data_IF_892177888872
#
_entry.id   IF_892177888872
#
_cell.length_a   1.000
_cell.length_b   1.000
_cell.length_c   1.000
_cell.angle_alpha   90.00
_cell.angle_beta   90.00
_cell.angle_gamma   90.00
#
_symmetry.space_group_name_H-M   'P 1'
#
loop_
_entity.id
_entity.type
_entity.pdbx_description
1 polymer ?
#
# COMPACT_ATOMS: atom_id res chain seq x y z
N UNK A 1 3.82 -3.19 -17.11
CA UNK A 1 3.54 -4.57 -15.75
C UNK A 1 4.79 -5.35 -16.03
N UNK A 2 5.14 -5.95 -16.88
CA UNK A 2 6.84 -7.01 -16.86
C UNK A 2 8.09 -7.32 -15.43
N UNK A 3 8.44 -5.80 -15.25
CA UNK A 3 9.13 -5.50 -14.38
C UNK A 3 8.43 -5.53 -13.22
N UNK A 4 7.37 -5.13 -12.73
CA UNK A 4 6.76 -5.35 -11.20
C UNK A 4 6.72 -7.64 -11.22
N UNK A 5 6.11 -7.89 -12.48
CA UNK A 5 6.24 -9.48 -12.82
C UNK A 5 8.07 -9.69 -11.85
N UNK A 6 8.76 -9.44 -12.57
CA UNK A 6 9.97 -9.27 -12.43
C UNK A 6 10.12 -9.57 -11.41
N UNK A 7 10.04 -8.34 -10.61
CA UNK A 7 10.24 -7.65 -8.84
C UNK A 7 9.39 -8.89 -7.91
N UNK A 8 8.54 -8.92 -8.42
CA UNK A 8 7.46 -9.93 -7.08
C UNK A 8 8.79 -11.29 -7.69
N UNK A 9 8.83 -11.88 -8.35
CA UNK A 9 9.18 -12.96 -9.03
C UNK A 9 10.84 -13.18 -8.05
N UNK A 10 11.49 -12.07 -8.28
CA UNK A 10 13.18 -12.07 -7.93
C UNK A 10 12.90 -12.08 -6.45
N UNK A 11 12.05 -11.44 -5.52
CA UNK A 11 11.49 -11.49 -4.42
C UNK A 11 11.36 -12.96 -4.07
N UNK A 12 10.39 -13.81 -3.98
CA UNK A 12 10.25 -15.29 -4.26
C UNK A 12 11.68 -15.67 -3.75
N UNK A 13 12.46 -15.82 -4.97
CA UNK A 13 13.81 -16.74 -5.42
C UNK A 13 14.66 -16.19 -4.40
N UNK A 14 14.84 -14.86 -3.91
CA UNK A 14 15.66 -14.37 -3.25
C UNK A 14 15.13 -14.64 -1.51
N UNK A 15 14.23 -14.93 -1.19
CA UNK A 15 13.47 -15.60 -0.18
C UNK A 15 14.07 -16.77 -0.05
N UNK A 16 13.76 -17.97 -1.35
CA UNK A 16 14.11 -18.90 -1.08
C UNK A 16 15.23 -19.66 -1.03
N UNK A 17 16.32 -18.56 -1.26
CA UNK A 17 17.53 -18.64 -1.30
C UNK A 17 18.23 -18.47 -0.05
N UNK A 18 17.73 -16.92 0.73
CA UNK A 18 17.98 -16.62 1.86
C UNK A 18 16.73 -16.53 2.31
N UNK A 19 16.10 -17.49 3.38
CA UNK A 19 14.92 -17.35 4.19
C UNK A 19 14.63 -15.53 5.24
N UNK A 20 15.82 -15.38 5.47
CA UNK A 20 15.89 -14.29 6.77
C UNK A 20 15.86 -13.02 5.71
N UNK A 21 16.63 -12.88 4.60
CA UNK A 21 17.10 -11.89 3.72
C UNK A 21 16.12 -10.24 4.07
N UNK A 22 14.48 -10.66 4.29
CA UNK A 22 13.07 -9.81 4.80
C UNK A 22 13.16 -9.85 6.18
N UNK A 23 14.00 -9.91 7.12
CA UNK A 23 13.73 -10.33 8.21
C UNK A 23 13.26 -8.85 8.72
N UNK A 24 14.27 -7.45 8.40
CA UNK A 24 13.83 -6.26 8.53
C UNK A 24 12.70 -5.71 7.75
N UNK A 25 12.43 -6.29 6.66
CA UNK A 25 10.84 -5.71 6.55
C UNK A 25 9.78 -6.65 6.67
N UNK A 26 9.56 -7.59 7.70
CA UNK A 26 8.68 -8.25 8.56
C UNK A 26 8.12 -7.39 9.26
N UNK A 27 8.07 -6.32 9.84
CA UNK A 27 7.51 -5.52 10.33
C UNK A 27 6.94 -4.04 9.48
N UNK A 28 5.81 -3.37 9.78
CA UNK A 28 5.02 -2.63 9.06
C UNK A 28 4.69 -1.45 9.92
N UNK A 29 4.65 0.12 9.31
CA UNK A 29 4.00 0.95 10.18
C UNK A 29 2.34 0.47 10.60
N UNK A 30 1.79 -0.48 10.86
CA UNK A 30 0.34 -0.71 10.89
C UNK A 30 0.23 -1.73 12.01
N UNK A 31 1.10 -1.90 12.48
CA UNK A 31 1.38 -2.76 13.95
C UNK A 31 0.36 -3.65 14.61
N UNK A 32 0.31 -4.14 15.19
CA UNK A 32 -1.03 -4.02 16.59
C UNK A 32 -0.57 -3.33 17.91
N UNK A 33 0.79 -2.75 17.57
CA UNK A 33 1.31 -1.72 18.29
C UNK A 33 1.20 -0.30 17.23
N UNK A 34 -0.05 0.04 16.47
CA UNK A 34 -0.21 1.17 15.96
C UNK A 34 0.42 2.25 16.41
N UNK A 35 1.66 2.56 16.17
CA UNK A 35 2.03 3.66 16.69
C UNK A 35 1.09 4.82 17.54
N UNK A 36 0.77 5.31 18.54
CA UNK A 36 -0.25 6.20 18.89
C UNK A 36 -0.11 7.35 18.18
N UNK A 37 0.68 7.71 17.52
CA UNK A 37 1.02 9.13 16.57
C UNK A 37 0.06 8.93 15.43
N UNK A 38 0.06 7.31 14.36
CA UNK A 38 -0.47 7.09 13.37
C UNK A 38 -1.95 6.82 13.59
N UNK A 39 -2.24 6.74 14.51
CA UNK A 39 -3.60 6.46 15.04
C UNK A 39 -4.80 7.31 15.51
N UNK A 40 -3.89 8.37 15.94
CA UNK A 40 -3.96 9.73 16.07
C UNK A 40 -4.42 10.73 14.79
N UNK A 41 -3.56 10.13 13.81
CA UNK A 41 -3.28 11.25 12.38
C UNK A 41 -4.52 10.63 11.46
N UNK A 42 -4.93 9.54 11.42
CA UNK A 42 -6.03 8.77 10.62
C UNK A 42 -7.18 9.09 11.18
N UNK A 43 -7.35 8.87 12.64
CA UNK A 43 -8.32 9.63 12.51
C UNK A 43 -9.29 10.84 12.68
N UNK A 44 -8.19 11.52 13.21
CA UNK A 44 -7.86 13.27 12.80
C UNK A 44 -8.64 13.24 11.31
N UNK A 45 -7.65 13.11 10.23
CA UNK A 45 -7.64 12.80 8.67
C UNK A 45 -9.13 12.74 8.50
N UNK A 46 -9.56 11.21 8.81
CA UNK A 46 -11.23 10.99 8.45
C UNK A 46 -11.89 12.27 9.30
N UNK A 47 -12.13 12.17 10.23
CA UNK A 47 -12.66 13.44 11.12
C UNK A 47 -12.42 15.06 9.93
N UNK A 48 -11.49 15.27 10.12
CA UNK A 48 -11.41 16.17 9.04
C UNK A 48 -12.11 16.19 7.87
N UNK A 49 -12.38 15.02 7.24
CA UNK A 49 -12.72 14.94 6.06
C UNK A 49 -14.15 14.98 6.18
N UNK A 50 -14.55 14.49 6.88
CA UNK A 50 -16.13 14.61 7.53
C UNK A 50 -16.47 16.60 8.09
N UNK A 51 -16.01 16.73 8.07
CA UNK A 51 -16.47 17.95 8.68
C UNK A 51 -16.31 19.15 7.36
N UNK A 52 -14.88 19.15 6.46
CA UNK A 52 -15.31 19.56 5.20
C UNK A 52 -16.54 19.25 4.46
N UNK A 53 -16.73 17.48 4.43
CA UNK A 53 -17.85 17.09 3.33
C UNK A 53 -19.19 17.29 3.96
N UNK A 54 -19.63 17.33 5.37
CA UNK A 54 -21.02 18.45 5.97
C UNK A 54 -20.65 19.59 5.01
N UNK A 55 -20.00 20.44 4.62
CA UNK A 55 -20.57 21.23 3.83
C UNK A 55 -20.76 21.57 2.62
N UNK A 56 -20.62 20.35 1.83
CA UNK A 56 -20.62 20.17 0.52
C UNK A 56 -22.19 19.54 0.14
N UNK A 57 -22.75 20.50 -0.55
CA UNK A 57 -24.13 20.08 -0.96
C UNK A 57 -24.00 18.63 -2.14
N UNK A 58 -25.03 18.09 -1.49
CA UNK A 58 -25.30 16.76 -2.58
C UNK A 58 -24.10 15.37 -1.75
N UNK A 59 -23.76 15.80 -0.67
CA UNK A 59 -22.64 15.11 -0.04
C UNK A 59 -23.16 14.53 1.53
N UNK A 60 -24.05 14.94 2.02
CA UNK A 60 -24.46 14.92 3.37
C UNK A 60 -23.92 13.71 3.74
N UNK A 61 -24.76 12.94 2.87
CA UNK A 61 -24.91 11.30 3.18
C UNK A 61 -23.73 10.49 3.76
N UNK A 62 -22.72 11.02 2.93
CA UNK A 62 -20.97 10.52 3.21
C UNK A 62 -20.69 10.63 5.16
N UNK A 63 -21.25 11.92 5.82
CA UNK A 63 -20.58 12.35 6.61
C UNK A 63 -20.81 11.28 7.71
N UNK A 64 -22.31 10.45 7.94
CA UNK A 64 -22.13 9.24 8.99
C UNK A 64 -21.13 8.42 8.66
N UNK A 65 -21.21 7.75 7.29
CA UNK A 65 -20.40 6.88 7.07
C UNK A 65 -18.90 6.97 7.41
N UNK A 66 -18.45 8.23 7.49
CA UNK A 66 -16.91 9.03 7.45
C UNK A 66 -16.78 8.75 9.51
N UNK A 67 -17.75 9.45 10.19
CA UNK A 67 -17.98 9.34 11.41
C UNK A 67 -17.82 7.86 12.17
N UNK A 68 -18.22 7.02 11.32
CA UNK A 68 -18.22 5.30 11.72
C UNK A 68 -17.09 4.73 11.28
N UNK A 69 -16.39 5.49 10.44
CA UNK A 69 -15.18 4.86 9.81
C UNK A 69 -14.33 5.52 10.92
N UNK A 70 -14.45 6.35 11.33
CA UNK A 70 -13.16 7.30 12.79
C UNK A 70 -13.11 6.00 13.33
N UNK A 71 -13.86 5.29 14.21
CA UNK A 71 -14.51 4.43 15.20
C UNK A 71 -13.23 3.11 14.75
N UNK A 72 -13.26 2.90 13.50
CA UNK A 72 -13.08 1.24 12.96
C UNK A 72 -11.27 1.37 12.22
N UNK A 73 -11.55 2.38 11.78
CA UNK A 73 -10.39 2.69 10.67
C UNK A 73 -8.81 2.46 11.23
N UNK A 74 -8.27 2.57 12.17
CA UNK A 74 -7.25 2.23 12.65
C UNK A 74 -7.30 0.50 12.96
N UNK A 75 -8.09 -0.01 13.51
CA UNK A 75 -8.53 -1.78 13.55
C UNK A 75 -8.20 -2.08 12.27
N UNK A 76 -9.06 -1.50 11.15
CA UNK A 76 -9.58 -2.19 9.75
C UNK A 76 -8.43 -2.30 9.10
N UNK A 77 -7.75 -0.70 9.06
CA UNK A 77 -6.32 -0.70 8.38
C UNK A 77 -5.10 -1.74 9.36
N UNK A 78 -4.80 -1.55 10.54
CA UNK A 78 -4.28 -2.89 11.16
C UNK A 78 -4.35 -4.17 10.80
N UNK A 79 -5.61 -4.62 10.20
CA UNK A 79 -6.08 -5.94 9.96
C UNK A 79 -5.71 -6.35 8.68
N UNK A 80 -6.20 -5.10 7.85
CA UNK A 80 -5.46 -5.30 6.97
C UNK A 80 -4.14 -5.19 5.70
N UNK A 81 -3.31 -5.07 6.82
CA UNK A 81 -1.95 -4.69 6.60
C UNK A 81 -1.43 -6.11 7.50
N UNK A 82 -1.87 -6.91 8.15
CA UNK A 82 -1.38 -7.66 8.81
C UNK A 82 -0.98 -8.91 7.78
N UNK A 83 0.64 -9.23 7.87
CA UNK A 83 1.30 -10.15 6.87
C UNK A 83 0.08 -11.82 7.42
N UNK A 84 -0.08 -12.31 6.51
CA UNK A 84 -0.40 -13.85 6.35
C UNK A 84 0.75 -14.41 6.07
N UNK A 85 1.30 -15.16 7.03
CA UNK A 85 2.74 -16.20 7.47
C UNK A 85 2.24 -17.65 6.39
N UNK A 86 1.50 -17.44 6.27
CA UNK A 86 0.80 -19.14 5.44
C UNK A 86 0.45 -19.09 3.97
N UNK A 87 0.15 -17.74 3.51
CA UNK A 87 0.18 -17.21 2.23
C UNK A 87 1.06 -17.37 1.40
N UNK A 88 1.43 -16.81 0.13
CA UNK A 88 2.27 -16.48 -0.97
C UNK A 88 2.69 -15.35 -0.66
N UNK A 89 3.62 -14.93 -0.03
CA UNK A 89 4.32 -13.58 0.43
C UNK A 89 4.99 -13.37 -1.28
N UNK A 90 5.14 -11.50 -1.38
CA UNK A 90 6.13 -11.02 -2.11
C UNK A 90 6.32 -9.69 -1.41
N UNK A 91 7.56 -9.27 -2.08
CA UNK A 91 8.17 -8.10 -1.38
C UNK A 91 7.41 -6.90 -2.59
N UNK A 92 6.88 -6.16 -2.24
CA UNK A 92 6.02 -4.59 -2.74
C UNK A 92 6.79 -3.67 -2.68
N UNK A 93 6.36 -2.81 -3.74
CA UNK A 93 6.74 -1.51 -3.96
C UNK A 93 6.40 -0.25 -2.71
N UNK A 94 5.25 -0.75 -2.08
CA UNK A 94 4.85 -0.12 -0.99
C UNK A 94 3.66 1.49 -1.31
N UNK A 95 3.96 1.83 -2.43
CA UNK A 95 4.17 3.39 -2.95
C UNK A 95 3.80 3.14 -4.42
N UNK A 96 3.24 2.81 -5.11
CA UNK A 96 3.20 2.61 -6.68
C UNK A 96 2.43 3.24 -7.39
N UNK A 97 2.38 4.35 -7.84
CA UNK A 97 1.92 5.27 -8.30
C UNK A 97 2.63 6.08 -9.77
N UNK A 98 1.89 6.77 -10.24
CA UNK A 98 2.99 7.55 -11.55
C UNK A 98 3.75 8.64 -11.17
N UNK A 99 3.97 9.37 -9.96
CA UNK A 99 4.85 10.15 -9.71
C UNK A 99 6.29 9.28 -9.12
N UNK A 100 6.34 8.12 -8.25
CA UNK A 100 7.47 7.18 -8.23
C UNK A 100 7.53 6.17 -9.53
N UNK A 101 7.38 6.57 -10.38
CA UNK A 101 7.45 5.55 -11.80
C UNK A 101 8.79 6.79 -12.55
N UNK A 102 10.26 6.35 -12.44
CA UNK A 102 10.64 7.25 -13.58
C UNK A 102 10.75 5.75 -14.88
N UNK A 103 10.85 6.93 -16.14
CA UNK A 103 10.50 6.62 -17.40
C UNK A 103 11.79 6.91 -18.43
N UNK A 104 12.08 5.70 -18.70
CA UNK A 104 13.47 5.85 -19.99
C UNK A 104 12.25 6.24 -21.02
N UNK A 105 12.93 7.32 -21.66
CA UNK A 105 12.47 7.85 -22.84
C UNK A 105 13.48 7.56 -24.41
N UNK A 106 12.97 7.42 -25.73
CA UNK A 106 14.27 7.39 -26.43
C UNK A 106 13.86 8.86 -27.20
N UNK A 107 15.20 9.49 -27.21
CA UNK A 107 15.56 10.75 -27.28
C UNK A 107 15.18 11.07 -28.87
N UNK A 108 14.62 10.16 -29.78
CA UNK A 108 14.46 10.49 -30.98
C UNK A 108 13.00 10.17 -31.48
N UNK A 109 12.38 9.20 -30.82
CA UNK A 109 10.90 9.29 -30.96
C UNK A 109 10.32 9.86 -29.85
N UNK A 110 10.57 10.06 -28.88
CA UNK A 110 10.04 10.71 -27.38
C UNK A 110 9.25 9.26 -26.69
N UNK A 111 9.07 8.28 -27.09
CA UNK A 111 8.73 7.14 -27.25
C UNK A 111 8.91 6.30 -25.40
N UNK A 112 8.42 5.44 -24.93
CA UNK A 112 8.84 5.09 -23.55
C UNK A 112 9.62 3.69 -23.55
N UNK A 113 11.14 3.63 -23.37
CA UNK A 113 12.08 2.59 -23.76
C UNK A 113 11.67 1.50 -22.47
N UNK A 114 11.68 1.97 -20.96
CA UNK A 114 11.54 1.41 -20.16
C UNK A 114 11.11 2.42 -18.89
N UNK A 115 10.82 1.62 -17.75
CA UNK A 115 10.12 1.95 -16.45
C UNK A 115 10.95 1.47 -14.89
N UNK A 116 11.29 2.57 -14.33
CA UNK A 116 12.20 2.15 -13.09
C UNK A 116 11.05 2.94 -11.71
N UNK A 117 11.49 1.99 -10.09
CA UNK A 117 10.58 3.13 -9.80
C UNK A 117 11.69 3.94 -8.86
N UNK A 118 11.68 4.70 -7.95
CA UNK A 118 12.22 5.64 -7.46
C UNK A 118 12.29 5.68 -5.59
N UNK A 119 11.29 5.42 -5.58
CA UNK A 119 10.78 5.33 -3.81
C UNK A 119 11.48 3.81 -3.32
N UNK A 120 11.95 3.95 -2.77
CA UNK A 120 12.32 2.65 -1.64
C UNK A 120 11.93 3.30 0.04
N UNK A 121 11.32 2.94 1.18
CA UNK A 121 11.09 1.53 1.26
C UNK A 121 10.07 2.00 2.54
N UNK A 122 8.75 1.14 2.49
CA UNK A 122 8.26 0.41 3.80
C UNK A 122 6.77 -0.08 3.06
N UNK A 123 6.77 -1.66 3.50
CA UNK A 123 6.16 -2.45 2.95
C UNK A 123 4.31 -1.75 3.35
N UNK A 124 3.43 -1.38 2.73
CA UNK A 124 1.95 -1.23 3.10
C UNK A 124 1.80 -2.49 2.26
N UNK A 125 1.78 -3.88 3.33
CA UNK A 125 1.01 -5.11 2.85
C UNK A 125 -0.10 -5.04 2.40
N UNK A 126 -0.85 -5.20 1.30
CA UNK A 126 -2.27 -5.57 1.21
C UNK A 126 -2.26 -6.35 0.42
N UNK A 127 -3.36 -7.20 0.95
CA UNK A 127 -4.04 -8.55 -0.26
C UNK A 127 -3.44 -9.08 -1.17
N UNK A 128 -3.34 -10.21 -1.60
CA UNK A 128 -3.02 -11.12 -2.28
C UNK A 128 -4.95 -10.88 -3.07
N UNK A 129 -4.73 -10.33 -4.08
CA UNK A 129 -6.03 -10.60 -5.21
C UNK A 129 -5.89 -11.86 -5.80
N UNK A 130 -6.74 -12.99 -5.66
CA UNK A 130 -6.66 -14.38 -6.23
C UNK A 130 -6.70 -14.00 -7.20
N UNK A 131 -5.93 -14.18 -8.52
CA UNK A 131 -6.71 -14.28 -9.85
C UNK A 131 -6.56 -16.14 -9.45
N UNK A 132 -8.38 -15.74 -9.16
CA UNK A 132 -9.07 -17.17 -9.64
C UNK A 132 -8.43 -17.39 -11.05
N UNK A 133 -7.74 -18.48 -12.12
CA UNK A 133 -7.80 -19.31 -12.89
C UNK A 133 -9.51 -19.36 -13.26
N UNK A 134 -9.92 -18.82 -14.61
CA UNK A 134 -11.25 -18.91 -14.75
C UNK A 134 -10.63 -20.17 -15.94
#
# INVERSE_FOLDING_TARGET
>A
MSKIAQYHASSVVLRDKNPNFFQDFSSNFYTEEADRAFAVVIRGNVNNCAKVISNWSGFEKYVDVLHSLVVTITSDVTKAMKRDVTGFNVLNHGDLWLKNMMFQYNEQTGEVQDMSGYNYIKINKIKITMFNKT
#
